data_IF_966296649846
#
_entry.id   IF_966296649846
#
_cell.length_a   1.000
_cell.length_b   1.000
_cell.length_c   1.000
_cell.angle_alpha   90.00
_cell.angle_beta   90.00
_cell.angle_gamma   90.00
#
_symmetry.space_group_name_H-M   'P 1'
#
loop_
_entity.id
_entity.type
_entity.pdbx_description
1 polymer ?
#
# COMPACT_ATOMS: atom_id res chain seq x y z
N UNK A 1 -7.88 -22.88 -0.83
CA UNK A 1 -7.19 -23.98 -2.03
C UNK A 1 -7.34 -22.99 -3.27
N UNK A 2 -6.53 -22.18 -4.16
CA UNK A 2 -6.32 -21.84 -5.22
C UNK A 2 -5.68 -22.67 -6.16
N UNK A 3 -6.46 -23.65 -7.19
CA UNK A 3 -5.13 -24.49 -7.82
C UNK A 3 -4.80 -23.09 -8.75
N UNK A 4 -3.43 -22.90 -9.08
CA UNK A 4 -2.86 -22.26 -10.32
C UNK A 4 -2.80 -23.36 -11.16
N UNK A 5 -3.61 -22.61 -12.05
CA UNK A 5 -3.80 -23.62 -13.21
C UNK A 5 -3.20 -22.48 -14.04
N UNK A 6 -2.47 -21.31 -14.04
CA UNK A 6 -1.98 -20.64 -14.80
C UNK A 6 -0.17 -19.92 -13.94
N UNK A 7 0.56 -21.37 -14.55
CA UNK A 7 2.33 -20.77 -13.67
C UNK A 7 2.66 -19.03 -14.00
N UNK A 8 2.62 -18.06 -13.54
CA UNK A 8 3.38 -16.39 -14.03
C UNK A 8 4.63 -16.77 -14.98
N UNK A 9 4.68 -16.02 -16.04
CA UNK A 9 5.42 -16.19 -16.91
C UNK A 9 5.88 -14.79 -16.47
N UNK A 10 7.63 -15.04 -16.52
CA UNK A 10 8.52 -14.31 -15.66
C UNK A 10 8.95 -12.54 -16.98
N UNK A 11 8.62 -11.73 -16.31
CA UNK A 11 8.90 -10.70 -17.68
C UNK A 11 9.65 -10.77 -18.41
N UNK A 12 10.95 -11.53 -18.16
CA UNK A 12 12.02 -11.36 -19.03
C UNK A 12 11.50 -12.52 -20.26
N UNK A 13 11.02 -13.35 -19.88
CA UNK A 13 10.32 -14.20 -20.64
C UNK A 13 9.73 -13.13 -21.85
N UNK A 14 8.37 -12.86 -21.28
CA UNK A 14 7.65 -11.46 -22.05
C UNK A 14 8.22 -11.17 -22.92
N UNK A 15 9.63 -10.50 -22.54
CA UNK A 15 10.31 -9.16 -23.38
C UNK A 15 10.73 -10.21 -24.87
N UNK A 16 11.50 -11.34 -24.02
CA UNK A 16 12.11 -12.46 -25.07
C UNK A 16 11.02 -12.94 -26.00
N UNK A 17 9.58 -12.93 -26.01
CA UNK A 17 8.58 -13.35 -26.85
C UNK A 17 8.21 -12.32 -27.69
N UNK A 18 8.44 -10.76 -27.21
CA UNK A 18 8.06 -9.15 -27.57
C UNK A 18 9.15 -9.76 -28.74
N UNK A 19 10.58 -10.09 -28.73
CA UNK A 19 11.67 -9.68 -29.30
C UNK A 19 11.46 -11.32 -30.36
N UNK A 20 11.24 -12.19 -30.19
CA UNK A 20 10.43 -13.24 -31.18
C UNK A 20 9.70 -12.76 -32.28
N UNK A 21 8.73 -12.06 -31.87
CA UNK A 21 7.40 -11.58 -32.30
C UNK A 21 8.13 -10.49 -33.49
N UNK A 22 8.71 -9.81 -33.18
CA UNK A 22 10.04 -8.79 -33.91
C UNK A 22 10.70 -9.60 -34.90
N UNK A 23 11.41 -10.57 -34.95
CA UNK A 23 11.90 -11.17 -35.78
C UNK A 23 11.33 -11.91 -36.59
N UNK A 24 9.85 -12.40 -36.47
CA UNK A 24 9.19 -13.11 -36.73
C UNK A 24 8.32 -12.38 -38.14
N UNK A 25 8.52 -10.96 -37.73
CA UNK A 25 7.83 -9.97 -39.04
C UNK A 25 8.81 -9.98 -40.08
N UNK A 26 10.34 -10.41 -39.73
CA UNK A 26 11.58 -9.96 -40.97
C UNK A 26 11.57 -11.64 -42.10
N UNK A 27 10.83 -12.74 -41.25
CA UNK A 27 10.61 -14.15 -41.76
C UNK A 27 9.81 -13.56 -43.11
N UNK A 28 10.58 -14.04 -44.32
CA UNK A 28 9.48 -14.21 -45.71
C UNK A 28 8.73 -15.43 -46.14
N UNK A 29 7.68 -15.36 -46.34
CA UNK A 29 7.19 -16.89 -46.40
C UNK A 29 6.53 -17.29 -45.02
N UNK A 30 6.80 -16.70 -43.96
CA UNK A 30 5.93 -17.49 -42.97
C UNK A 30 4.42 -17.46 -43.05
N UNK A 31 4.38 -18.92 -43.36
CA UNK A 31 3.39 -19.29 -43.38
C UNK A 31 2.46 -20.44 -42.29
N UNK A 32 2.07 -20.15 -41.39
CA UNK A 32 2.11 -21.04 -40.05
C UNK A 32 0.46 -22.53 -40.42
N UNK A 33 0.35 -23.35 -40.27
CA UNK A 33 -0.22 -24.22 -40.88
C UNK A 33 -1.88 -24.25 -39.94
N UNK A 34 -1.06 -23.65 -38.81
CA UNK A 34 -2.90 -23.15 -37.49
C UNK A 34 -3.36 -21.50 -37.86
N UNK A 35 -3.65 -21.15 -38.14
CA UNK A 35 -4.31 -19.54 -38.17
C UNK A 35 -4.11 -18.80 -36.61
N UNK A 36 -3.78 -19.92 -35.39
CA UNK A 36 -3.78 -19.20 -34.58
C UNK A 36 -2.34 -18.14 -34.08
N UNK A 37 -1.88 -19.03 -34.54
CA UNK A 37 -0.15 -18.60 -34.94
C UNK A 37 0.33 -17.56 -35.93
N UNK A 38 -0.92 -17.30 -36.83
CA UNK A 38 -0.41 -16.09 -38.00
C UNK A 38 0.38 -14.86 -37.51
N UNK A 39 1.07 -13.80 -37.76
CA UNK A 39 1.95 -13.22 -37.59
C UNK A 39 0.40 -11.55 -37.21
N UNK A 40 -1.21 -11.83 -37.90
CA UNK A 40 -1.84 -11.14 -37.22
C UNK A 40 -2.48 -11.53 -35.94
N UNK A 41 -2.57 -12.58 -35.66
CA UNK A 41 -3.16 -13.06 -34.29
C UNK A 41 -2.17 -12.86 -33.30
N UNK A 42 -0.57 -12.97 -33.48
CA UNK A 42 0.27 -12.81 -32.60
C UNK A 42 0.56 -10.96 -32.53
N UNK A 43 0.08 -10.12 -33.45
CA UNK A 43 0.02 -9.07 -32.94
C UNK A 43 -1.17 -8.63 -32.44
N UNK A 44 -2.54 -9.16 -32.65
CA UNK A 44 -3.46 -8.92 -31.52
C UNK A 44 -2.97 -9.23 -30.20
N UNK A 45 -2.73 -10.37 -30.27
CA UNK A 45 -2.29 -10.85 -28.78
C UNK A 45 -1.38 -10.02 -27.79
N UNK A 46 -0.34 -9.65 -28.77
CA UNK A 46 0.45 -7.89 -27.97
C UNK A 46 -0.02 -6.79 -27.60
N UNK A 47 -1.42 -6.38 -28.80
CA UNK A 47 -2.02 -5.11 -28.25
C UNK A 47 -2.79 -5.71 -27.03
N UNK A 48 -3.72 -6.81 -26.90
CA UNK A 48 -4.28 -6.89 -26.06
C UNK A 48 -3.45 -6.94 -24.57
N UNK A 49 -2.11 -7.50 -24.24
CA UNK A 49 -1.27 -7.75 -23.35
C UNK A 49 -1.16 -5.68 -22.92
N UNK A 50 -0.54 -5.04 -24.04
CA UNK A 50 -0.84 -4.16 -23.38
C UNK A 50 -1.73 -3.41 -22.81
N UNK A 51 -2.88 -3.49 -23.76
CA UNK A 51 -4.09 -3.18 -23.11
C UNK A 51 -4.26 -2.85 -21.77
N UNK A 52 -3.89 -4.90 -20.93
CA UNK A 52 -4.63 -4.90 -19.64
C UNK A 52 -2.98 -4.85 -19.03
N UNK A 53 -1.88 -4.44 -19.31
CA UNK A 53 -0.66 -3.88 -18.39
C UNK A 53 -0.80 -2.26 -18.49
N UNK A 54 -1.44 -1.58 -19.06
CA UNK A 54 -2.08 0.09 -18.88
C UNK A 54 -3.00 -0.08 -17.67
N UNK A 55 -4.12 -0.54 -18.18
CA UNK A 55 -5.60 -0.88 -16.84
C UNK A 55 -4.64 -1.11 -15.66
N UNK A 56 -3.84 -2.29 -15.37
CA UNK A 56 -3.17 -2.61 -14.11
C UNK A 56 -2.54 -1.64 -13.79
N UNK A 57 -1.37 -0.68 -14.28
CA UNK A 57 -0.92 0.57 -13.86
C UNK A 57 -1.73 1.27 -13.14
N UNK A 58 -2.89 1.46 -13.56
CA UNK A 58 -3.77 2.54 -13.51
C UNK A 58 -4.37 2.00 -12.64
N UNK A 59 -4.81 0.67 -12.05
CA UNK A 59 -5.40 0.39 -10.80
C UNK A 59 -4.70 0.88 -9.98
N UNK A 60 -3.51 0.04 -10.23
CA UNK A 60 -2.00 0.60 -8.98
C UNK A 60 -2.30 1.82 -8.56
N UNK A 61 -1.73 2.80 -9.70
CA UNK A 61 -1.72 3.78 -9.23
C UNK A 61 -3.24 4.56 -8.62
N UNK A 62 -4.39 4.19 -8.89
CA UNK A 62 -5.70 4.34 -8.32
C UNK A 62 -5.65 4.29 -6.93
N UNK A 63 -5.34 2.92 -6.39
CA UNK A 63 -5.26 2.64 -5.37
C UNK A 63 -4.13 2.70 -4.42
N UNK A 64 -3.02 3.38 -4.97
CA UNK A 64 -1.88 4.12 -4.30
C UNK A 64 -2.78 5.22 -3.69
N UNK A 65 -3.21 5.82 -4.63
CA UNK A 65 -3.81 7.10 -4.29
C UNK A 65 -4.84 7.31 -3.12
N UNK A 66 -5.61 6.25 -3.18
CA UNK A 66 -6.69 5.81 -2.10
C UNK A 66 -6.12 5.84 -0.64
N UNK A 67 -5.14 4.96 -0.67
CA UNK A 67 -4.28 4.70 0.48
C UNK A 67 -3.78 6.16 1.40
N UNK A 68 -3.15 6.59 0.17
CA UNK A 68 -2.58 8.04 0.90
C UNK A 68 -3.64 8.94 1.64
N UNK A 69 -5.05 9.24 0.61
CA UNK A 69 -5.98 9.83 1.21
C UNK A 69 -6.70 9.09 2.03
N UNK A 70 -5.95 8.38 2.32
CA UNK A 70 -6.95 7.13 4.15
C UNK A 70 -5.84 7.85 5.13
N UNK A 71 -5.07 7.72 4.84
CA UNK A 71 -3.44 7.89 5.64
C UNK A 71 -3.73 8.67 5.85
N UNK A 72 -3.89 10.22 5.26
CA UNK A 72 -4.02 11.50 5.33
C UNK A 72 -5.54 11.95 6.35
N UNK A 73 -6.54 11.76 6.39
CA UNK A 73 -7.73 11.30 6.77
C UNK A 73 -7.60 10.88 8.21
N UNK A 74 -6.93 9.50 8.74
CA UNK A 74 -6.65 9.09 9.72
C UNK A 74 -5.79 10.09 10.77
N UNK A 75 -4.23 10.60 10.34
CA UNK A 75 -4.04 11.43 10.41
C UNK A 75 -4.66 13.22 11.59
N UNK A 76 -5.44 13.21 10.44
CA UNK A 76 -6.20 14.50 10.44
C UNK A 76 -7.41 14.22 11.97
N UNK A 77 -8.04 12.95 12.01
CA UNK A 77 -8.82 12.33 12.70
C UNK A 77 -7.83 12.34 13.97
N UNK A 78 -6.61 11.67 13.96
CA UNK A 78 -6.14 11.92 15.21
C UNK A 78 -5.38 13.41 15.86
N UNK A 79 -4.93 13.97 15.54
CA UNK A 79 -4.84 15.21 15.61
C UNK A 79 -5.80 15.68 16.58
N UNK A 80 -7.11 16.04 15.85
CA UNK A 80 -8.83 16.69 16.61
C UNK A 80 -9.04 15.89 17.65
N UNK A 81 -8.82 14.40 18.15
CA UNK A 81 -9.07 13.95 19.25
C UNK A 81 -8.09 14.34 19.85
N UNK A 82 -6.74 14.54 19.51
CA UNK A 82 -5.68 14.78 20.75
C UNK A 82 -5.96 16.25 20.95
N UNK A 83 -6.55 17.31 20.19
CA UNK A 83 -6.88 18.17 20.61
C UNK A 83 -8.25 18.17 21.59
N UNK A 84 -9.17 17.19 21.36
CA UNK A 84 -9.97 17.74 22.31
C UNK A 84 -10.14 16.90 23.49
N UNK A 85 -9.17 16.00 23.28
CA UNK A 85 -8.37 15.62 24.56
C UNK A 85 -8.27 16.78 25.77
N UNK A 86 -7.08 17.66 25.04
CA UNK A 86 -6.88 18.83 25.41
C UNK A 86 -6.99 19.58 26.13
N UNK A 87 -8.30 19.84 25.69
CA UNK A 87 -9.52 21.00 25.29
C UNK A 87 -10.43 20.39 26.71
N UNK A 88 -10.59 19.08 27.25
CA UNK A 88 -11.52 18.48 27.77
C UNK A 88 -10.64 18.27 29.31
N UNK A 89 -9.63 18.16 29.33
CA UNK A 89 -8.37 18.67 30.50
C UNK A 89 -8.40 20.17 30.91
N UNK A 90 -8.41 20.79 29.73
CA UNK A 90 -8.06 22.27 29.97
C UNK A 90 -9.85 23.24 31.32
N UNK A 91 -11.05 22.33 30.26
CA UNK A 91 -12.22 22.56 31.01
C UNK A 91 -12.98 22.25 32.07
N UNK A 92 -12.51 20.97 32.10
CA UNK A 92 -12.62 19.99 33.27
C UNK A 92 -11.53 19.77 34.55
N UNK A 93 -10.51 20.32 34.30
CA UNK A 93 -9.42 19.88 35.36
C UNK A 93 -9.00 18.24 35.00
N UNK A 94 -7.62 18.20 35.23
CA UNK A 94 -6.67 17.22 35.54
C UNK A 94 -7.45 15.86 36.27
N UNK A 95 -8.19 16.00 37.14
CA UNK A 95 -8.40 14.88 38.01
C UNK A 95 -10.50 14.95 38.14
N UNK A 96 -10.68 15.80 37.25
CA UNK A 96 -12.25 15.51 36.86
C UNK A 96 -12.74 13.68 36.23
N UNK A 97 -13.53 13.00 36.75
CA UNK A 97 -14.20 12.03 35.91
C UNK A 97 -14.60 11.68 34.51
N UNK A 98 -14.80 13.05 34.12
CA UNK A 98 -15.50 13.40 32.54
C UNK A 98 -13.94 13.35 31.83
N UNK A 99 -12.72 13.96 32.69
CA UNK A 99 -11.24 13.43 31.41
C UNK A 99 -11.12 11.91 31.76
N UNK A 100 -11.47 11.47 33.26
CA UNK A 100 -10.94 9.59 33.28
C UNK A 100 -12.13 8.71 31.94
N UNK A 101 -13.41 9.48 31.68
CA UNK A 101 -13.96 8.75 30.56
C UNK A 101 -13.92 8.90 29.14
N UNK A 102 -12.94 9.58 29.12
CA UNK A 102 -12.23 9.61 27.90
C UNK A 102 -10.86 8.90 27.79
N UNK A 103 -10.53 7.91 28.74
CA UNK A 103 -9.37 6.69 28.88
C UNK A 103 -8.26 7.51 29.47
N UNK A 104 -8.01 8.89 29.95
CA UNK A 104 -7.14 9.19 30.07
C UNK A 104 -7.01 8.92 31.98
N UNK A 105 -6.29 8.84 32.06
CA UNK A 105 -5.70 8.87 34.21
C UNK A 105 -5.60 9.89 34.53
N UNK A 106 -6.74 10.25 35.54
CA UNK A 106 -6.43 11.04 36.57
C UNK A 106 -5.08 11.80 37.14
N UNK A 107 -5.25 12.67 37.91
CA UNK A 107 -3.83 13.13 38.30
C UNK A 107 -3.67 12.52 39.47
N UNK A 108 -4.90 12.36 40.32
CA UNK A 108 -4.38 11.39 41.46
C UNK A 108 -4.30 9.92 41.37
N UNK A 109 -4.16 9.72 39.92
CA UNK A 109 -4.32 7.71 39.64
C UNK A 109 -2.69 7.66 39.49
N UNK A 110 -1.97 9.21 38.85
CA UNK A 110 -0.99 9.00 38.09
C UNK A 110 0.02 8.76 39.70
N UNK A 111 0.90 7.70 39.19
CA UNK A 111 2.18 7.29 40.30
C UNK A 111 3.02 7.94 39.99
N UNK A 112 3.55 9.02 40.66
CA UNK A 112 4.66 9.79 40.80
C UNK A 112 6.09 9.45 40.60
N UNK A 113 7.02 10.05 39.46
CA UNK A 113 7.79 9.56 38.95
C UNK A 113 8.63 9.44 40.30
N UNK A 114 9.22 7.98 40.63
CA UNK A 114 10.51 7.73 42.00
C UNK A 114 11.85 8.72 41.42
N UNK A 115 11.99 9.99 41.85
CA UNK A 115 13.40 10.67 41.80
C UNK A 115 14.49 9.49 42.49
N UNK A 116 15.11 9.23 41.10
CA UNK A 116 16.45 8.02 41.64
C UNK A 116 17.31 9.09 41.97
N UNK A 117 17.68 9.48 43.42
CA UNK A 117 18.73 10.38 43.49
C UNK A 117 19.94 9.54 43.45
N UNK A 118 20.63 9.85 42.50
CA UNK A 118 22.16 9.32 41.88
C UNK A 118 23.23 9.75 43.05
N UNK A 119 23.27 8.62 44.15
CA UNK A 119 24.05 8.90 45.36
C UNK A 119 25.56 9.13 44.85
N UNK A 120 26.17 10.32 45.62
CA UNK A 120 26.97 10.51 45.04
C UNK A 120 28.34 9.32 45.63
N UNK A 121 29.40 8.89 45.23
CA UNK A 121 30.32 7.91 45.27
C UNK A 121 31.23 8.83 46.28
N UNK A 122 31.03 8.40 47.62
CA UNK A 122 32.34 8.22 48.10
C UNK A 122 33.63 7.77 48.63
N UNK A 123 34.36 8.42 48.54
CA UNK A 123 36.21 7.72 48.05
C UNK A 123 36.41 6.71 49.39
#
# INVERSE_FOLDING_TARGET
MASAANPRIAPQQIEADIETYLALKVIDNYTPHNARYALPSAADALARLRTVEEAAIHAHNTLSAARDALLTAQRDFHEIILGAKNEARALFGPDSDQVASLGLKKKSERSKPKRVVKGVAEE
#
